data_IF_120640882276
#
_entry.id   IF_120640882276
#
_cell.length_a   1.000
_cell.length_b   1.000
_cell.length_c   1.000
_cell.angle_alpha   90.00
_cell.angle_beta   90.00
_cell.angle_gamma   90.00
#
_symmetry.space_group_name_H-M   'P 1'
#
loop_
_entity.id
_entity.type
_entity.pdbx_description
1 polymer ?
#
# COMPACT_ATOMS: atom_id res chain seq x y z
N UNK A 1 -30.28 -8.21 -9.09
CA UNK A 1 -28.85 -8.11 -8.10
C UNK A 1 -27.77 -8.86 -9.31
N UNK A 2 -26.91 -8.38 -9.87
CA UNK A 2 -25.88 -8.52 -10.63
C UNK A 2 -25.13 -9.69 -9.43
N UNK A 3 -25.04 -10.51 -10.12
CA UNK A 3 -24.11 -11.68 -9.69
C UNK A 3 -22.80 -11.93 -9.96
N UNK A 4 -21.54 -11.64 -9.22
CA UNK A 4 -20.04 -11.33 -9.20
C UNK A 4 -19.74 -13.21 -9.68
N UNK A 5 -18.48 -13.11 -10.39
CA UNK A 5 -17.72 -14.55 -10.90
C UNK A 5 -17.34 -14.81 -9.57
N UNK A 6 -16.65 -16.31 -9.52
CA UNK A 6 -16.15 -16.36 -8.12
C UNK A 6 -14.55 -15.64 -8.27
N UNK A 7 -13.94 -15.41 -9.50
CA UNK A 7 -13.03 -14.27 -9.11
C UNK A 7 -12.74 -12.81 -8.48
N UNK A 8 -13.63 -12.41 -8.84
CA UNK A 8 -14.41 -11.03 -8.68
C UNK A 8 -14.41 -11.16 -6.85
N UNK A 9 -14.95 -12.40 -6.00
CA UNK A 9 -14.96 -12.48 -5.08
C UNK A 9 -13.79 -12.82 -4.47
N UNK A 10 -13.09 -13.30 -4.98
CA UNK A 10 -11.73 -13.63 -4.41
C UNK A 10 -10.91 -12.48 -3.93
N UNK A 11 -10.96 -11.59 -5.29
CA UNK A 11 -10.07 -10.27 -5.42
C UNK A 11 -10.89 -9.20 -4.03
N UNK A 12 -12.34 -9.06 -4.15
CA UNK A 12 -12.73 -8.44 -2.81
C UNK A 12 -12.71 -9.12 -1.32
N UNK A 13 -12.29 -10.07 -1.82
CA UNK A 13 -11.87 -11.20 -0.07
C UNK A 13 -10.43 -10.44 0.42
N UNK A 14 -9.70 -10.72 -0.60
CA UNK A 14 -8.29 -10.00 -0.28
C UNK A 14 -8.62 -8.62 -0.14
N UNK A 15 -9.18 -7.56 -0.83
CA UNK A 15 -9.42 -6.28 -0.05
C UNK A 15 -10.02 -5.84 0.94
N UNK A 16 -10.65 -6.78 1.39
CA UNK A 16 -11.35 -6.99 2.77
C UNK A 16 -10.20 -6.77 3.52
N UNK A 17 -9.01 -7.98 3.71
CA UNK A 17 -7.97 -8.15 4.05
C UNK A 17 -6.94 -7.65 4.33
N UNK A 18 -6.46 -7.08 3.13
CA UNK A 18 -5.67 -5.65 3.15
C UNK A 18 -6.34 -4.51 3.94
N UNK A 19 -7.49 -3.85 3.63
CA UNK A 19 -7.96 -2.85 4.33
C UNK A 19 -7.86 -3.27 5.86
N UNK A 20 -8.40 -4.53 6.44
CA UNK A 20 -8.42 -4.43 7.93
C UNK A 20 -6.77 -4.52 7.61
N UNK A 21 -5.35 -5.03 7.65
CA UNK A 21 -4.48 -4.74 8.06
C UNK A 21 -3.86 -3.30 7.64
N UNK A 22 -4.74 -2.18 7.29
CA UNK A 22 -3.91 -1.35 7.14
C UNK A 22 -2.91 -0.93 6.07
N UNK A 23 -3.13 -1.92 5.00
CA UNK A 23 -2.45 -2.07 3.36
C UNK A 23 -3.05 -1.21 2.54
N UNK A 24 -4.25 -0.25 2.69
CA UNK A 24 -4.65 0.15 1.70
C UNK A 24 -4.39 1.83 2.03
N UNK A 25 -4.01 2.42 1.44
CA UNK A 25 -3.86 3.86 1.98
C UNK A 25 -5.28 4.93 1.81
N UNK A 26 -6.19 4.88 2.22
CA UNK A 26 -7.25 5.36 2.43
C UNK A 26 -6.56 7.00 2.31
N UNK A 27 -8.02 8.04 1.87
CA UNK A 27 -7.76 9.33 1.95
C UNK A 27 -7.45 10.39 3.18
N UNK A 28 -8.07 9.80 4.29
CA UNK A 28 -7.58 10.13 5.81
C UNK A 28 -6.26 9.92 6.03
N UNK A 29 -5.67 8.67 5.59
CA UNK A 29 -4.08 8.21 5.60
C UNK A 29 -3.24 9.34 4.99
N UNK A 30 -3.45 9.04 3.43
CA UNK A 30 -2.84 10.46 2.87
C UNK A 30 -2.80 11.93 3.24
N UNK A 31 -4.08 12.51 3.91
CA UNK A 31 -4.03 13.63 4.26
C UNK A 31 -3.06 13.67 5.87
N UNK A 32 -3.14 12.88 6.39
CA UNK A 32 -2.27 12.85 7.79
C UNK A 32 -0.81 12.38 7.38
N UNK A 33 -0.62 11.89 6.51
CA UNK A 33 1.13 11.62 5.77
C UNK A 33 1.64 13.00 5.24
N UNK A 34 0.55 13.60 4.52
CA UNK A 34 0.97 15.06 4.41
C UNK A 34 0.75 15.90 5.18
N UNK A 35 0.31 15.52 6.31
CA UNK A 35 0.12 17.18 7.28
C UNK A 35 1.24 16.98 7.87
N UNK A 36 1.46 15.54 8.25
CA UNK A 36 2.58 15.02 8.99
C UNK A 36 3.95 15.60 8.45
N UNK A 37 3.93 16.18 7.11
CA UNK A 37 5.09 16.65 6.59
C UNK A 37 5.53 17.71 5.95
N UNK A 38 4.17 18.82 6.51
CA UNK A 38 4.08 20.00 6.21
C UNK A 38 3.52 20.47 5.15
N UNK A 39 2.57 19.35 4.22
CA UNK A 39 2.54 19.14 2.93
C UNK A 39 4.30 19.49 1.83
N UNK A 40 5.28 19.49 2.52
CA UNK A 40 6.24 19.26 1.77
C UNK A 40 6.39 18.38 0.68
N UNK A 41 6.83 18.54 -0.38
CA UNK A 41 6.40 17.31 -1.43
C UNK A 41 8.10 16.62 -1.46
N UNK A 42 9.26 17.13 -1.07
CA UNK A 42 10.15 16.70 -0.60
C UNK A 42 10.25 15.22 0.17
N UNK A 43 9.98 16.32 1.22
CA UNK A 43 10.14 15.26 2.40
C UNK A 43 8.55 14.07 2.44
N UNK A 44 7.51 14.55 2.15
CA UNK A 44 6.88 13.35 1.81
C UNK A 44 6.84 11.89 0.93
N UNK A 45 7.95 12.51 -0.68
CA UNK A 45 8.68 11.34 -1.41
C UNK A 45 9.56 10.86 -0.38
N UNK A 46 10.52 11.28 0.18
CA UNK A 46 11.41 10.72 0.74
C UNK A 46 10.57 9.84 2.24
N UNK A 47 9.57 10.11 2.74
CA UNK A 47 9.45 9.65 4.12
C UNK A 47 8.57 8.08 3.08
N UNK A 48 8.06 8.11 1.95
CA UNK A 48 7.09 6.65 1.33
C UNK A 48 8.45 5.73 0.75
N UNK A 49 9.39 6.64 0.26
CA UNK A 49 10.70 6.05 -0.16
C UNK A 49 11.69 5.22 0.68
N UNK A 50 11.26 5.87 2.28
CA UNK A 50 12.18 5.24 3.59
C UNK A 50 10.56 3.80 4.18
N UNK A 51 9.83 4.01 4.04
CA UNK A 51 8.82 3.12 4.30
C UNK A 51 8.68 1.85 3.27
N UNK A 52 9.15 2.63 2.11
CA UNK A 52 8.81 1.49 0.98
C UNK A 52 9.46 -0.30 1.31
N UNK A 53 10.56 0.14 1.61
CA UNK A 53 11.31 -1.65 1.88
C UNK A 53 10.08 -2.41 3.15
N UNK A 54 10.15 -1.83 3.69
CA UNK A 54 9.53 -2.15 5.32
C UNK A 54 7.75 -2.93 4.84
N UNK A 55 7.35 -2.02 3.87
CA UNK A 55 5.56 -2.54 3.66
C UNK A 55 5.51 -3.38 2.12
N UNK A 56 6.75 -3.44 1.15
CA UNK A 56 7.04 -3.89 0.48
C UNK A 56 8.44 -4.28 0.06
N UNK A 57 8.99 -5.55 0.91
CA UNK A 57 10.41 -5.82 1.16
C UNK A 57 10.42 -6.55 -0.28
N UNK A 58 11.78 -6.23 -1.08
CA UNK A 58 12.33 -6.98 -1.98
C UNK A 58 12.08 -8.36 -2.45
N UNK A 59 11.48 -8.37 -3.30
CA UNK A 59 11.59 -10.22 -2.84
C UNK A 59 13.11 -10.58 -3.29
N UNK A 60 13.10 -11.66 -2.48
CA UNK A 60 14.36 -12.30 -2.29
C UNK A 60 15.42 -12.65 -3.86
N UNK A 61 14.46 -12.27 -5.08
CA UNK A 61 14.71 -12.47 -6.21
C UNK A 61 16.09 -11.79 -7.14
N UNK A 62 16.49 -10.76 -6.46
CA UNK A 62 17.83 -10.25 -6.74
C UNK A 62 18.90 -10.86 -6.11
N UNK A 63 19.21 -11.26 -5.62
CA UNK A 63 19.82 -12.57 -4.38
C UNK A 63 20.76 -13.37 -5.52
N UNK A 64 20.17 -13.74 -6.59
CA UNK A 64 20.67 -14.64 -7.54
C UNK A 64 21.10 -14.03 -8.84
N UNK A 65 21.50 -13.03 -9.26
CA UNK A 65 21.76 -12.34 -10.32
C UNK A 65 23.49 -11.53 -9.88
N UNK A 66 24.01 -11.91 -9.25
CA UNK A 66 25.54 -11.62 -8.88
C UNK A 66 26.49 -12.49 -8.62
#
# INVERSE_FOLDING_TARGET
>A
MKQITNKEYEEWQKYKEEKAKGHILMPDTLRFICAANDYDPTKIGQHFLEVLPRVCPPEEEHKLRL
#
